data_IF_816907035067
#
_entry.id   IF_816907035067
#
_cell.length_a   1.000
_cell.length_b   1.000
_cell.length_c   1.000
_cell.angle_alpha   90.00
_cell.angle_beta   90.00
_cell.angle_gamma   90.00
#
_symmetry.space_group_name_H-M   'P 1'
#
loop_
_entity.id
_entity.type
_entity.pdbx_description
1 polymer ?
#
# COMPACT_ATOMS: atom_id res chain seq x y z
N UNK A 1 28.23 -1.08 23.77
CA UNK A 1 26.90 -2.52 23.50
C UNK A 1 25.93 -2.18 23.05
N UNK A 2 25.28 -0.93 23.15
CA UNK A 2 24.34 -0.83 22.53
C UNK A 2 24.33 -0.03 21.09
N UNK A 3 25.20 0.42 20.64
CA UNK A 3 26.01 0.83 19.08
C UNK A 3 26.28 -0.52 18.34
N UNK A 4 26.82 -1.41 19.05
CA UNK A 4 26.94 -2.84 18.17
C UNK A 4 25.31 -3.41 17.95
N UNK A 5 24.41 -3.30 18.99
CA UNK A 5 23.03 -3.39 18.73
C UNK A 5 22.51 -3.09 17.42
N UNK A 6 22.30 -1.62 17.95
CA UNK A 6 22.06 -0.48 17.05
C UNK A 6 21.99 -0.96 15.50
N UNK A 7 23.71 -1.42 15.15
CA UNK A 7 24.30 -1.35 14.04
C UNK A 7 23.52 -2.76 13.54
N UNK A 8 23.57 -3.90 14.21
CA UNK A 8 22.66 -5.21 13.92
C UNK A 8 21.66 -5.16 13.47
N UNK A 9 20.95 -4.16 13.99
CA UNK A 9 19.54 -4.08 13.35
C UNK A 9 19.27 -3.44 12.51
N UNK A 10 20.15 -2.31 12.56
CA UNK A 10 20.13 -1.19 11.35
C UNK A 10 19.99 -2.07 9.74
N UNK A 11 20.90 -3.18 9.88
CA UNK A 11 21.34 -3.49 8.51
C UNK A 11 20.63 -4.01 7.49
N UNK A 12 19.62 -4.25 8.09
CA UNK A 12 18.04 -4.74 7.21
C UNK A 12 17.08 -3.85 6.48
N UNK A 13 17.42 -2.59 7.08
CA UNK A 13 16.56 -1.32 6.71
C UNK A 13 16.89 -0.94 5.14
N UNK A 14 15.10 -0.79 4.39
CA UNK A 14 15.73 0.02 3.39
C UNK A 14 16.30 1.15 3.29
N UNK A 15 17.17 1.45 2.19
CA UNK A 15 17.73 2.59 1.86
C UNK A 15 16.32 3.91 1.57
N UNK A 16 17.11 5.04 1.86
CA UNK A 16 15.68 6.20 1.56
C UNK A 16 15.53 6.47 -0.09
N UNK A 17 16.67 5.94 -0.76
CA UNK A 17 15.86 5.71 -2.41
C UNK A 17 15.35 4.69 -2.22
N UNK A 18 15.48 3.15 -1.66
CA UNK A 18 14.66 2.23 -1.87
C UNK A 18 13.42 2.63 -1.28
N UNK A 19 12.81 3.36 -0.42
CA UNK A 19 11.61 4.16 -0.23
C UNK A 19 11.14 4.70 -0.99
N UNK A 20 11.67 5.81 -1.35
CA UNK A 20 11.48 6.36 -2.51
C UNK A 20 11.20 6.76 -3.68
N UNK A 21 11.53 5.42 -4.07
CA UNK A 21 11.70 5.21 -5.61
C UNK A 21 10.22 4.14 -5.90
N UNK A 22 10.05 3.21 -4.75
CA UNK A 22 8.53 3.36 -4.76
C UNK A 22 8.14 1.91 -5.71
N UNK A 23 9.14 1.60 -6.55
CA UNK A 23 8.62 0.63 -7.73
C UNK A 23 8.40 -1.02 -7.33
N UNK A 24 8.66 -0.75 -5.70
CA UNK A 24 8.18 -1.95 -4.70
C UNK A 24 7.06 -1.74 -4.25
N UNK A 25 6.55 -0.72 -3.91
CA UNK A 25 5.75 -0.38 -2.27
C UNK A 25 4.24 -0.78 -2.94
N UNK A 26 3.89 -0.91 -3.54
CA UNK A 26 2.23 -1.07 -3.77
C UNK A 26 2.45 -1.74 -4.68
N UNK A 27 2.43 -3.56 -4.59
CA UNK A 27 2.16 -4.54 -5.76
C UNK A 27 0.83 -3.95 -6.03
N UNK A 28 0.23 -4.02 -7.26
CA UNK A 28 -1.01 -3.75 -7.93
C UNK A 28 -0.99 -5.04 -8.37
N UNK A 29 -2.97 -5.59 -8.61
CA UNK A 29 -3.30 -6.53 -9.36
C UNK A 29 -3.18 -6.29 -10.60
N UNK A 30 -3.06 -7.55 -11.70
CA UNK A 30 -2.94 -7.34 -13.21
C UNK A 30 -4.11 -6.91 -13.78
N UNK A 31 -5.02 -6.62 -14.34
CA UNK A 31 -6.63 -6.60 -14.77
C UNK A 31 -6.67 -6.38 -16.17
N UNK A 32 -7.06 -7.83 -16.67
CA UNK A 32 -7.22 -8.35 -18.50
C UNK A 32 -8.57 -7.81 -18.59
N UNK A 33 -9.00 -7.17 -19.20
CA UNK A 33 -10.10 -6.75 -19.88
C UNK A 33 -10.19 -7.21 -21.65
N UNK A 34 -11.75 -6.97 -21.77
CA UNK A 34 -12.10 -7.28 -23.05
C UNK A 34 -11.75 -6.21 -24.03
N UNK A 35 -12.03 -7.01 -25.42
CA UNK A 35 -11.32 -5.76 -26.38
C UNK A 35 -11.71 -3.97 -25.81
N UNK A 36 -12.95 -4.18 -25.72
CA UNK A 36 -13.83 -3.00 -25.55
C UNK A 36 -13.57 -2.55 -24.23
N UNK A 37 -12.48 -3.39 -23.49
CA UNK A 37 -11.98 -2.17 -22.24
C UNK A 37 -12.98 -2.33 -21.05
N UNK A 38 -14.26 -2.94 -21.12
CA UNK A 38 -15.42 -2.37 -20.59
C UNK A 38 -15.86 -3.61 -19.80
N UNK A 39 -15.37 -4.89 -20.10
CA UNK A 39 -15.66 -6.64 -19.49
C UNK A 39 -13.95 -6.74 -18.96
N UNK A 40 -13.73 -7.07 -17.83
CA UNK A 40 -13.11 -7.67 -16.66
C UNK A 40 -13.31 -9.05 -17.07
N UNK A 41 -12.69 -9.70 -17.66
CA UNK A 41 -12.28 -11.01 -17.78
C UNK A 41 -11.27 -11.68 -17.03
N UNK A 42 -10.24 -11.11 -16.46
CA UNK A 42 -9.54 -11.82 -15.77
C UNK A 42 -8.71 -10.53 -14.62
N UNK A 43 -8.03 -11.12 -13.33
CA UNK A 43 -7.38 -10.52 -12.56
C UNK A 43 -6.16 -11.13 -12.20
N UNK A 44 -4.92 -11.01 -12.62
CA UNK A 44 -3.57 -12.03 -12.26
C UNK A 44 -3.29 -11.23 -11.05
N UNK A 45 -3.42 -11.67 -9.93
CA UNK A 45 -2.98 -11.37 -8.29
C UNK A 45 -1.86 -12.29 -7.98
N UNK A 46 -0.84 -12.10 -7.55
CA UNK A 46 -0.34 -12.90 -6.39
C UNK A 46 -0.75 -13.35 -5.63
N UNK A 47 -0.34 -12.72 -3.88
CA UNK A 47 -0.95 -13.50 -2.80
C UNK A 47 -1.86 -12.24 -2.30
N UNK A 48 -1.67 -11.03 -2.99
CA UNK A 48 -2.60 -10.19 -2.94
C UNK A 48 -3.08 -9.71 -3.80
N UNK A 49 -4.99 -9.60 -3.70
CA UNK A 49 -6.14 -8.99 -4.57
C UNK A 49 -6.11 -7.51 -4.30
N UNK A 50 -5.47 -6.28 -4.90
CA UNK A 50 -5.41 -5.27 -4.63
C UNK A 50 -5.88 -4.02 -5.79
N UNK A 51 -6.79 -3.16 -5.70
CA UNK A 51 -7.32 -2.14 -6.38
C UNK A 51 -6.70 -1.05 -5.52
N UNK A 52 -5.66 0.11 -6.74
CA UNK A 52 -5.73 1.26 -5.99
C UNK A 52 -6.63 2.01 -6.82
N UNK A 53 -7.49 3.03 -5.33
CA UNK A 53 -8.55 3.42 -5.69
C UNK A 53 -7.98 4.51 -4.78
N UNK A 54 -8.39 6.69 -5.14
CA UNK A 54 -8.14 7.56 -5.05
C UNK A 54 -9.19 7.69 -3.14
N UNK A 55 -8.31 8.29 -2.73
CA UNK A 55 -9.51 9.06 -1.24
C UNK A 55 -10.58 9.33 -1.69
N UNK A 56 -11.13 10.00 -2.37
CA UNK A 56 -11.68 10.61 -3.06
C UNK A 56 -13.13 9.71 -3.29
N UNK A 57 -12.86 8.22 -3.36
CA UNK A 57 -13.55 6.68 -3.74
C UNK A 57 -13.83 6.66 -2.56
N UNK A 58 -13.60 7.17 -1.51
CA UNK A 58 -13.23 6.05 -0.39
C UNK A 58 -14.98 6.81 0.52
N UNK A 59 -16.03 6.02 0.37
CA UNK A 59 -17.05 6.62 1.82
C UNK A 59 -16.48 7.11 2.46
N UNK A 60 -16.71 8.34 2.88
CA UNK A 60 -16.69 9.23 4.16
C UNK A 60 -16.67 8.64 5.41
N UNK A 61 -17.68 7.60 6.22
CA UNK A 61 -17.98 7.00 6.92
C UNK A 61 -17.00 5.53 7.20
N UNK A 62 -16.17 4.90 6.22
CA UNK A 62 -14.93 4.12 6.12
C UNK A 62 -14.02 4.99 6.76
N UNK A 63 -13.74 6.13 5.72
CA UNK A 63 -12.45 7.20 5.86
C UNK A 63 -12.44 6.79 7.79
N UNK A 64 -13.57 7.65 8.35
CA UNK A 64 -13.38 7.91 9.68
C UNK A 64 -13.50 6.84 10.52
N UNK A 65 -14.34 5.57 10.39
CA UNK A 65 -14.08 4.40 11.30
C UNK A 65 -12.63 3.64 11.13
N UNK A 66 -12.25 3.95 9.84
CA UNK A 66 -10.41 3.62 9.85
C UNK A 66 -9.91 4.47 11.06
N UNK A 67 -9.75 5.78 10.67
CA UNK A 67 -8.84 7.04 11.68
C UNK A 67 -9.67 6.65 13.23
N UNK A 68 -10.88 6.60 13.25
CA UNK A 68 -11.28 6.23 14.97
C UNK A 68 -10.95 5.17 15.30
N UNK A 69 -10.61 4.43 14.82
CA UNK A 69 -9.91 2.67 15.39
C UNK A 69 -8.42 2.70 15.41
N UNK A 70 -8.09 3.58 14.45
CA UNK A 70 -6.48 3.26 14.12
C UNK A 70 -5.50 4.15 15.01
N UNK A 71 -5.83 5.65 14.84
CA UNK A 71 -5.46 6.74 15.14
C UNK A 71 -6.73 7.68 15.04
N UNK A 72 -7.21 8.62 16.14
CA UNK A 72 -8.22 9.58 16.33
C UNK A 72 -7.67 10.98 15.86
N UNK A 73 -6.14 11.10 16.03
CA UNK A 73 -5.62 12.24 16.16
C UNK A 73 -4.97 12.46 14.64
N UNK A 74 -5.29 11.74 13.73
CA UNK A 74 -4.31 11.70 12.71
C UNK A 74 -4.74 12.66 12.29
N UNK A 75 -5.28 13.39 11.89
CA UNK A 75 -5.53 15.17 11.10
C UNK A 75 -5.15 16.59 11.90
N UNK A 76 -4.85 15.76 13.27
CA UNK A 76 -4.45 17.52 13.98
C UNK A 76 -3.35 17.17 14.77
#
# INVERSE_FOLDING_TARGET
>A
MLVGLFFYYSRGLPTMDEVRNGAVAFPESTKIYDRTGTHLLYTIHGEENRTRITLSQIPDYVKWATIATEDQDFYT
#
